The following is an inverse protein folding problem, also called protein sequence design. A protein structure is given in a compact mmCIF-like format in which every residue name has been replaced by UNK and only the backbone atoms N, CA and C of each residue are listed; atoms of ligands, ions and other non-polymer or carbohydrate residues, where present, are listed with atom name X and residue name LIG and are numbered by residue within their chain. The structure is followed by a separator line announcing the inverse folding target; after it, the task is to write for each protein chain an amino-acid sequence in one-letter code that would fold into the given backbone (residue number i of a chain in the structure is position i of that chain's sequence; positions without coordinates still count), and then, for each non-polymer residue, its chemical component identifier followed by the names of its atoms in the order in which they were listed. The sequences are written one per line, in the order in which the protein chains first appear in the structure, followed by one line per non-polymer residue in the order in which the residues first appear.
data_IF_944755351836
#
_entry.id   IF_944755351836
#
_cell.length_a   1.000
_cell.length_b   1.000
_cell.length_c   1.000
_cell.angle_alpha   90.00
_cell.angle_beta   90.00
_cell.angle_gamma   90.00
#
_symmetry.space_group_name_H-M   'P 1'
#
loop_
_entity.id
_entity.type
_entity.pdbx_description
1 polymer ?
#
# COMPACT_ATOMS: atom_id res chain seq x y z
N UNK A 1 -34.11 -26.42 -3.56
CA UNK A 1 -33.02 -26.93 -3.64
C UNK A 1 -32.13 -27.00 -2.31
N UNK A 2 -32.67 -28.48 -1.70
CA UNK A 2 -32.10 -28.71 -0.33
C UNK A 2 -30.13 -28.64 -0.68
N UNK A 3 -29.66 -27.59 0.26
CA UNK A 3 -28.22 -27.61 0.26
C UNK A 3 -27.51 -29.00 1.16
N UNK A 4 -26.40 -29.09 0.63
CA UNK A 4 -25.95 -30.17 0.61
C UNK A 4 -24.59 -29.88 2.28
N UNK A 5 -24.72 -30.78 3.20
CA UNK A 5 -23.46 -30.51 4.08
C UNK A 5 -22.84 -30.91 3.90
N UNK A 6 -21.63 -29.77 4.21
CA UNK A 6 -20.19 -29.62 3.70
C UNK A 6 -19.66 -30.81 4.92
N UNK A 7 -19.06 -31.56 4.39
CA UNK A 7 -18.20 -32.50 4.66
C UNK A 7 -17.07 -32.04 5.88
N UNK A 8 -16.34 -32.39 7.35
CA UNK A 8 -15.20 -31.89 7.55
C UNK A 8 -14.18 -32.46 6.85
N UNK A 9 -13.11 -31.68 6.51
CA UNK A 9 -11.92 -32.56 6.05
C UNK A 9 -11.49 -31.44 4.46
N UNK A 10 -12.68 -30.78 3.94
CA UNK A 10 -12.02 -29.83 2.73
C UNK A 10 -10.98 -28.52 2.80
N UNK A 11 -10.81 -28.36 3.89
CA UNK A 11 -9.80 -26.85 4.30
C UNK A 11 -8.74 -27.36 3.87
N UNK A 12 -8.30 -28.13 3.75
CA UNK A 12 -6.89 -28.19 2.87
C UNK A 12 -6.82 -28.68 1.30
N UNK A 13 -6.91 -27.33 1.05
CA UNK A 13 -6.75 -26.92 -0.53
C UNK A 13 -5.28 -27.13 -0.87
N UNK A 14 -5.59 -28.71 -1.42
CA UNK A 14 -4.06 -28.47 -2.34
C UNK A 14 -3.94 -27.68 -3.42
N UNK A 15 -2.81 -26.34 -3.20
CA UNK A 15 -2.69 -25.77 -4.21
C UNK A 15 -1.63 -26.64 -5.32
N UNK A 16 -2.14 -26.69 -6.43
CA UNK A 16 -1.20 -27.21 -7.71
C UNK A 16 0.05 -26.62 -7.71
N UNK A 17 1.35 -27.58 -7.68
CA UNK A 17 2.12 -26.70 -8.07
C UNK A 17 2.97 -25.66 -8.95
N UNK A 18 2.39 -24.53 -8.92
CA UNK A 18 2.50 -23.48 -10.28
C UNK A 18 1.55 -22.75 -10.38
N UNK A 19 0.54 -23.04 -9.09
CA UNK A 19 0.16 -21.90 -9.02
C UNK A 19 0.11 -20.53 -8.54
N UNK A 20 0.41 -19.26 -8.80
CA UNK A 20 0.59 -17.98 -7.87
C UNK A 20 -0.14 -18.19 -6.84
N UNK A 21 0.56 -17.84 -5.80
CA UNK A 21 -0.46 -17.06 -4.17
C UNK A 21 -1.33 -16.45 -4.49
N UNK A 22 -2.72 -17.10 -3.74
CA UNK A 22 -3.99 -16.40 -4.08
C UNK A 22 -3.18 -14.35 -3.61
N UNK A 23 -3.55 -13.57 -4.87
CA UNK A 23 -3.24 -12.30 -5.12
C UNK A 23 -3.68 -11.94 -3.70
N UNK A 24 -3.36 -11.64 -2.90
CA UNK A 24 -3.71 -10.97 -1.35
C UNK A 24 -4.05 -9.40 -1.46
N UNK A 25 -5.78 -9.37 -1.80
CA UNK A 25 -6.21 -8.07 -2.60
C UNK A 25 -6.18 -7.05 -1.49
N UNK A 26 -6.18 -7.69 -0.04
CA UNK A 26 -6.00 -6.53 1.61
C UNK A 26 -4.53 -6.35 1.24
N UNK A 27 -3.94 -6.82 1.09
CA UNK A 27 -2.17 -6.80 1.26
C UNK A 27 -1.79 -5.74 0.37
N UNK A 28 -2.43 -5.93 -1.18
CA UNK A 28 -2.39 -5.06 -2.08
C UNK A 28 -2.71 -3.13 -1.62
N UNK A 29 -4.11 -3.52 -1.41
CA UNK A 29 -4.57 -2.07 -1.15
C UNK A 29 -3.95 -1.79 0.49
N UNK A 30 -3.89 -1.92 1.16
CA UNK A 30 -3.08 -1.58 2.47
C UNK A 30 -1.56 -0.70 2.10
N UNK A 31 -0.82 -1.30 0.61
CA UNK A 31 0.20 -0.50 0.67
C UNK A 31 -0.61 0.29 -0.45
N UNK A 32 -1.30 0.37 -1.10
CA UNK A 32 -1.51 1.58 -2.29
C UNK A 32 -2.44 2.53 -1.24
N UNK A 33 -3.10 2.38 -0.07
CA UNK A 33 -3.05 3.50 0.62
C UNK A 33 -2.54 3.78 1.81
N UNK A 34 -1.27 3.74 1.36
CA UNK A 34 -0.24 3.91 2.63
C UNK A 34 0.71 4.92 1.71
N UNK A 35 0.73 4.44 0.11
CA UNK A 35 1.44 5.10 -0.45
C UNK A 35 0.99 6.52 -1.22
N UNK A 36 -0.61 6.39 -1.06
CA UNK A 36 -1.42 7.46 -1.48
C UNK A 36 -1.09 8.36 -0.52
N UNK A 37 -0.98 8.05 0.71
CA UNK A 37 -1.00 8.97 1.91
C UNK A 37 0.26 9.54 2.16
N UNK A 38 1.60 8.39 1.58
CA UNK A 38 2.82 9.15 1.12
C UNK A 38 2.94 10.67 0.37
N UNK A 39 2.18 10.03 -1.46
CA UNK A 39 2.01 10.97 -1.44
C UNK A 39 1.20 12.62 -1.31
N UNK A 40 0.35 12.16 -0.60
CA UNK A 40 -0.75 13.34 -0.07
C UNK A 40 0.41 14.32 1.12
N UNK A 41 0.87 13.81 1.80
CA UNK A 41 2.12 14.29 2.86
C UNK A 41 2.87 15.05 2.17
N UNK A 42 3.73 14.12 1.55
CA UNK A 42 4.64 14.92 0.49
C UNK A 42 4.46 16.21 -0.02
N UNK A 43 3.20 16.16 -1.12
CA UNK A 43 2.06 17.51 -1.74
C UNK A 43 2.50 18.17 -0.43
N UNK A 44 1.42 17.87 0.52
CA UNK A 44 1.20 19.26 1.61
C UNK A 44 2.63 19.58 2.40
N UNK A 45 3.46 19.24 2.87
CA UNK A 45 4.84 19.48 2.98
C UNK A 45 5.39 20.65 1.78
N UNK A 46 5.36 19.90 0.72
CA UNK A 46 5.77 21.22 -0.42
C UNK A 46 4.85 22.44 -0.18
N UNK A 47 4.11 22.31 -0.71
CA UNK A 47 3.15 23.28 -0.33
C UNK A 47 3.51 23.95 0.54
N UNK A 48 3.67 23.83 1.75
CA UNK A 48 4.11 24.57 3.44
C UNK A 48 5.86 25.02 3.10
N UNK A 49 6.25 24.16 2.73
CA UNK A 49 7.35 24.99 2.03
C UNK A 49 7.35 25.69 1.17
N UNK A 50 7.11 25.28 -0.33
CA UNK A 50 6.73 27.16 -0.75
C UNK A 50 6.31 28.22 -0.27
N UNK A 51 4.79 27.60 0.59
CA UNK A 51 4.39 28.62 1.20
C UNK A 51 5.07 29.87 2.26
N UNK A 52 6.02 29.30 3.09
CA UNK A 52 7.11 29.67 3.66
C UNK A 52 8.55 30.24 3.29
N UNK A 53 9.32 28.89 2.12
CA UNK A 53 10.64 29.61 1.81
C UNK A 53 10.76 29.90 0.96
N UNK A 54 10.16 29.69 -0.48
CA UNK A 54 10.63 29.77 -1.35
C UNK A 54 9.07 30.63 -2.49
N UNK A 55 9.57 32.16 -2.94
CA UNK A 55 7.96 32.71 -4.02
C UNK A 55 8.29 31.98 -5.16
N UNK A 56 9.49 30.78 -5.58
CA UNK A 56 9.53 29.77 -6.98
C UNK A 56 8.93 28.47 -6.82
N UNK A 57 7.58 28.25 -7.31
CA UNK A 57 6.97 27.16 -7.44
C UNK A 57 8.19 26.66 -8.99
N UNK A 58 8.63 25.33 -8.47
CA UNK A 58 9.43 24.80 -9.32
C UNK A 58 8.76 23.54 -9.65
N UNK A 59 8.29 23.08 -10.52
CA UNK A 59 7.40 22.05 -10.77
C UNK A 59 7.98 20.52 -10.72
N UNK A 60 9.33 20.69 -10.93
CA UNK A 60 10.61 19.76 -10.74
C UNK A 60 10.37 19.25 -9.58
N UNK A 61 10.35 20.11 -8.39
CA UNK A 61 10.63 19.81 -7.01
C UNK A 61 9.59 19.27 -6.36
N UNK A 62 8.33 19.76 -6.76
CA UNK A 62 6.51 18.86 -6.24
C UNK A 62 7.17 17.74 -7.02
N UNK A 63 7.16 17.19 -7.94
CA UNK A 63 7.21 16.00 -8.79
C UNK A 63 8.25 15.19 -8.04
N UNK A 64 9.83 15.44 -7.71
CA UNK A 64 10.36 15.17 -7.03
C UNK A 64 10.00 14.44 -5.84
N UNK A 65 9.69 15.56 -4.67
CA UNK A 65 9.03 15.25 -3.41
C UNK A 65 7.56 14.34 -3.29
N UNK A 66 6.80 14.53 -4.13
CA UNK A 66 5.69 13.75 -4.23
C UNK A 66 6.24 12.51 -4.72
N UNK A 67 7.22 11.80 -5.62
CA UNK A 67 7.52 10.44 -5.93
C UNK A 67 8.27 10.04 -5.01
N UNK A 68 9.14 11.01 -4.14
CA UNK A 68 9.83 10.49 -2.44
C UNK A 68 8.35 10.10 -1.94
N UNK A 69 7.96 11.22 -1.41
CA UNK A 69 6.77 10.50 -0.63
C UNK A 69 5.86 9.80 -0.76
N UNK A 70 5.52 9.08 -1.98
CA UNK A 70 4.79 7.47 -2.31
C UNK A 70 5.82 6.65 -1.62
N UNK A 71 7.60 6.92 -2.16
CA UNK A 71 8.40 5.77 -1.75
C UNK A 71 8.27 5.18 -0.60
N UNK A 72 8.17 6.66 0.43
CA UNK A 72 8.39 6.79 1.65
C UNK A 72 7.33 5.91 2.39
N UNK A 73 6.36 6.33 1.98
CA UNK A 73 4.49 6.11 2.42
C UNK A 73 4.34 4.06 1.85
N UNK A 74 5.42 3.63 1.13
CA UNK A 74 4.91 2.74 0.62
C UNK A 74 6.19 1.91 1.42
N UNK A 75 7.46 2.30 1.70
CA UNK A 75 8.04 1.43 2.65
C UNK A 75 7.68 0.96 3.91
N UNK A 76 7.21 2.59 4.21
CA UNK A 76 6.38 2.21 5.77
C UNK A 76 4.84 1.37 6.04
N UNK A 77 4.69 1.68 4.78
CA UNK A 77 2.96 0.60 4.56
C UNK A 77 3.74 -0.95 4.45
N UNK A 78 4.39 -1.30 3.75
CA UNK A 78 4.94 -2.53 3.64
C UNK A 78 5.37 -2.90 5.04
N UNK A 79 6.65 -2.13 5.70
CA UNK A 79 7.22 -2.59 7.41
C UNK A 79 6.14 -2.62 8.47
N UNK A 80 4.91 -1.86 8.04
CA UNK A 80 3.83 -1.58 9.38
C UNK A 80 2.68 -3.01 9.06
N UNK A 81 2.43 -3.18 7.33
CA UNK A 81 2.07 -4.15 7.10
C UNK A 81 2.87 -5.90 7.67
N UNK A 82 3.64 -5.93 7.52
CA UNK A 82 4.95 -7.47 8.01
C UNK A 82 4.79 -7.71 9.54
N UNK A 83 4.58 -6.33 10.46
CA UNK A 83 4.68 -6.11 11.51
C UNK A 83 3.01 -7.04 12.10
N UNK A 84 1.76 -6.72 11.45
CA UNK A 84 0.36 -6.96 11.51
C UNK A 84 0.36 -8.28 11.25
N UNK A 85 1.10 -8.79 10.16
CA UNK A 85 1.09 -10.30 9.79
C UNK A 85 1.32 -11.07 10.80
N UNK A 86 2.14 -10.45 11.44
CA UNK A 86 3.32 -11.25 12.92
C UNK A 86 2.37 -11.72 14.16
N UNK A 87 1.62 -10.55 14.39
CA UNK A 87 0.13 -11.03 15.50
C UNK A 87 -0.83 -12.24 14.96
#
# INVERSE_FOLDING_TARGET
MKKLPKLPGQEKRYRLPGTPPPYDKQKSLWSINYGLKGMALGVAVSFGYFYYYEDYYSPKIIAAVTVLGYFVGWAVGNFMYSDKSKE
#
